data_IF_752293098822
#
_entry.id   IF_752293098822
#
_cell.length_a   1.000
_cell.length_b   1.000
_cell.length_c   1.000
_cell.angle_alpha   90.00
_cell.angle_beta   90.00
_cell.angle_gamma   90.00
#
_symmetry.space_group_name_H-M   'P 1'
#
loop_
_entity.id
_entity.type
_entity.pdbx_description
1 polymer ?
#
# COMPACT_ATOMS: atom_id res chain seq x y z
N UNK A 1 34.41 81.22 3.98
CA UNK A 1 34.40 80.35 4.81
C UNK A 1 33.55 79.32 4.63
N UNK A 2 34.01 78.43 3.93
CA UNK A 2 33.02 77.11 3.41
C UNK A 2 33.52 75.92 4.13
N UNK A 3 32.45 75.37 4.72
CA UNK A 3 32.59 74.47 5.74
C UNK A 3 32.09 73.03 5.23
N UNK A 4 33.52 71.96 4.43
CA UNK A 4 33.30 70.93 3.58
C UNK A 4 32.56 69.90 4.86
N UNK A 5 31.36 69.37 4.49
CA UNK A 5 30.68 68.79 4.91
C UNK A 5 31.34 67.07 4.61
N UNK A 6 31.76 66.60 6.28
CA UNK A 6 32.71 65.30 5.83
C UNK A 6 31.29 64.09 5.61
N UNK A 7 31.33 63.51 4.23
CA UNK A 7 30.65 61.92 4.21
C UNK A 7 30.83 60.63 5.18
N UNK A 8 30.34 60.69 5.97
CA UNK A 8 30.75 59.42 6.74
C UNK A 8 29.89 57.74 5.85
N UNK A 9 30.96 57.56 4.88
CA UNK A 9 30.52 56.21 4.16
C UNK A 9 30.21 55.26 5.36
N UNK A 10 29.32 54.70 5.55
CA UNK A 10 28.80 53.77 6.41
C UNK A 10 29.49 52.08 5.78
N UNK A 11 29.81 51.25 6.62
CA UNK A 11 30.69 50.28 5.70
C UNK A 11 29.44 48.88 5.34
N UNK A 12 29.26 49.11 3.95
CA UNK A 12 28.43 47.75 3.19
C UNK A 12 28.71 46.83 3.74
N UNK A 13 27.74 46.42 4.61
CA UNK A 13 27.57 44.83 5.03
C UNK A 13 27.14 44.39 3.87
N UNK A 14 28.01 43.65 3.60
CA UNK A 14 28.08 42.36 2.29
C UNK A 14 26.93 41.32 3.52
N UNK A 15 26.07 40.80 3.48
CA UNK A 15 25.69 39.92 4.12
C UNK A 15 25.67 38.62 3.09
N UNK A 16 26.75 37.88 3.96
CA UNK A 16 27.00 36.32 3.38
C UNK A 16 26.06 35.23 3.33
N UNK A 17 25.48 35.21 2.15
CA UNK A 17 24.24 34.45 2.20
C UNK A 17 24.78 33.35 2.41
N UNK A 18 24.23 32.60 3.73
CA UNK A 18 24.20 31.31 4.57
C UNK A 18 23.63 30.26 3.57
N UNK A 19 24.30 28.95 3.28
CA UNK A 19 23.84 28.09 2.24
C UNK A 19 22.31 27.79 2.79
N UNK A 20 21.43 28.14 1.92
CA UNK A 20 20.31 27.59 2.57
C UNK A 20 20.20 26.41 2.35
N UNK A 21 20.02 25.32 3.23
CA UNK A 21 20.34 24.09 3.38
C UNK A 21 18.40 23.44 3.01
N UNK A 22 18.03 23.94 1.50
CA UNK A 22 16.97 22.99 1.13
C UNK A 22 16.79 22.18 1.37
N UNK A 23 15.85 21.12 1.43
CA UNK A 23 15.72 19.66 1.42
C UNK A 23 15.35 19.61 0.25
N UNK A 24 16.26 18.60 -0.71
CA UNK A 24 16.13 18.09 -2.06
C UNK A 24 14.61 17.56 -2.17
N UNK A 25 14.27 18.50 -3.43
CA UNK A 25 13.20 18.48 -3.43
C UNK A 25 12.46 16.57 -3.77
N UNK A 26 13.20 16.07 -4.15
CA UNK A 26 12.82 14.19 -4.26
C UNK A 26 12.58 13.97 -2.61
N UNK A 27 13.12 13.96 -1.82
CA UNK A 27 12.12 13.62 -0.25
C UNK A 27 11.01 14.26 -0.17
N UNK A 28 10.86 15.46 -0.48
CA UNK A 28 9.10 16.15 -0.41
C UNK A 28 8.45 14.84 -1.43
N UNK A 29 8.68 14.22 -2.48
CA UNK A 29 7.68 13.76 -4.00
C UNK A 29 7.80 12.44 -3.47
N UNK A 30 8.59 11.93 -2.37
CA UNK A 30 9.25 10.10 -2.18
C UNK A 30 8.03 10.48 -0.79
N UNK A 31 7.82 11.03 0.23
CA UNK A 31 7.18 11.48 1.60
C UNK A 31 5.69 11.60 1.20
N UNK A 32 5.21 12.44 -0.19
CA UNK A 32 4.12 12.61 -0.40
C UNK A 32 3.74 11.72 -1.07
N UNK A 33 4.64 10.59 -1.74
CA UNK A 33 4.26 9.42 -2.21
C UNK A 33 3.66 8.47 -1.68
N UNK A 34 4.84 8.19 -0.40
CA UNK A 34 4.32 6.80 0.80
C UNK A 34 3.11 7.59 1.29
N UNK A 35 2.76 9.00 1.71
CA UNK A 35 1.35 8.99 2.50
C UNK A 35 0.31 8.67 1.64
N UNK A 36 0.43 8.83 0.35
CA UNK A 36 -0.84 9.08 -0.86
C UNK A 36 -0.86 6.98 -1.02
N UNK A 37 -0.07 6.64 -0.80
CA UNK A 37 -0.24 5.08 -0.29
C UNK A 37 -0.34 4.60 0.83
N UNK A 38 0.13 5.02 1.93
CA UNK A 38 -0.56 4.85 3.09
C UNK A 38 -2.01 5.35 3.57
N UNK A 39 -2.42 6.46 2.95
CA UNK A 39 -3.75 6.53 2.80
C UNK A 39 -4.68 5.66 2.18
N UNK A 40 -4.75 5.06 0.91
CA UNK A 40 -5.08 4.11 0.31
C UNK A 40 -4.87 2.81 0.91
N UNK A 41 -3.78 2.31 1.69
CA UNK A 41 -3.74 1.24 2.54
C UNK A 41 -4.55 1.55 3.44
N UNK A 42 -5.06 2.63 4.46
CA UNK A 42 -6.02 2.96 5.63
C UNK A 42 -7.21 2.79 5.24
N UNK A 43 -7.62 3.21 4.39
CA UNK A 43 -8.65 3.43 3.58
C UNK A 43 -9.44 2.14 3.18
N UNK A 44 -8.57 1.23 2.29
CA UNK A 44 -9.35 -0.12 2.38
C UNK A 44 -8.82 -1.06 3.11
N UNK A 45 -8.26 -0.91 3.48
CA UNK A 45 -8.29 -2.21 5.06
C UNK A 45 -9.60 -2.70 5.55
N UNK A 46 -10.59 -1.91 5.61
CA UNK A 46 -11.52 -2.62 5.96
C UNK A 46 -12.13 -3.30 5.02
N UNK A 47 -12.13 -3.36 3.50
CA UNK A 47 -12.23 -4.08 2.56
C UNK A 47 -12.08 -5.67 2.64
N UNK A 48 -10.97 -6.10 3.88
CA UNK A 48 -10.33 -6.82 3.55
C UNK A 48 -11.21 -7.87 4.89
N UNK A 49 -12.24 -7.53 5.35
CA UNK A 49 -12.82 -7.83 6.47
C UNK A 49 -14.33 -8.03 5.49
N UNK A 50 -14.81 -7.96 5.18
CA UNK A 50 -16.03 -7.96 3.82
C UNK A 50 -15.97 -9.24 3.57
N UNK A 51 -17.64 -9.76 3.98
CA UNK A 51 -17.85 -11.13 3.30
C UNK A 51 -17.65 -11.66 2.14
N UNK A 52 -17.84 -12.76 1.74
CA UNK A 52 -16.97 -13.08 0.72
C UNK A 52 -18.13 -12.83 -0.56
N UNK A 53 -17.60 -12.58 -1.85
CA UNK A 53 -18.92 -11.90 -2.79
C UNK A 53 -18.65 -12.49 -4.35
N UNK A 54 -19.43 -12.62 -5.35
CA UNK A 54 -19.28 -13.51 -6.33
C UNK A 54 -18.49 -14.32 -6.88
N UNK A 55 -17.11 -14.46 -7.42
CA UNK A 55 -16.07 -15.99 -7.37
C UNK A 55 -16.08 -16.80 -6.54
N UNK A 56 -15.66 -15.75 -5.21
CA UNK A 56 -14.99 -16.01 -3.81
C UNK A 56 -16.14 -16.72 -3.41
N UNK A 57 -17.14 -16.06 -3.08
CA UNK A 57 -18.53 -17.14 -2.97
C UNK A 57 -18.97 -18.67 -3.71
N UNK A 58 -18.75 -18.22 -4.76
CA UNK A 58 -18.66 -19.80 -5.88
C UNK A 58 -17.85 -20.69 -5.26
N UNK A 59 -16.75 -20.50 -5.21
CA UNK A 59 -15.42 -21.36 -4.63
C UNK A 59 -15.31 -21.79 -3.18
N UNK A 60 -15.80 -20.51 -1.96
CA UNK A 60 -15.65 -21.00 -0.66
C UNK A 60 -17.09 -21.66 0.23
N UNK A 61 -17.94 -21.46 -0.95
CA UNK A 61 -19.63 -22.65 -0.74
C UNK A 61 -19.15 -23.84 -1.25
N UNK A 62 -18.16 -24.24 -2.00
CA UNK A 62 -17.83 -26.24 -1.91
C UNK A 62 -17.41 -26.21 -0.26
N UNK A 63 -17.34 -27.34 -0.15
CA UNK A 63 -17.68 -28.26 1.37
C UNK A 63 -15.97 -28.88 1.15
N UNK A 64 -15.40 -28.53 0.40
CA UNK A 64 -13.92 -29.37 0.33
C UNK A 64 -13.38 -28.26 -0.05
N UNK A 65 -13.18 -26.96 -0.42
CA UNK A 65 -12.70 -25.76 0.30
C UNK A 65 -12.93 -25.46 1.42
N UNK A 66 -14.33 -25.53 1.85
CA UNK A 66 -14.65 -24.94 3.47
C UNK A 66 -13.74 -25.99 4.30
N UNK A 67 -13.66 -27.33 4.20
CA UNK A 67 -13.11 -28.08 4.56
C UNK A 67 -11.52 -28.92 4.69
N UNK A 68 -10.90 -27.94 3.70
CA UNK A 68 -9.23 -27.87 3.13
C UNK A 68 -8.79 -29.19 2.69
N UNK A 69 -10.19 -30.35 2.16
CA UNK A 69 -10.13 -31.61 1.67
C UNK A 69 -9.26 -31.40 -0.12
N UNK A 70 -7.94 -31.83 0.19
CA UNK A 70 -7.27 -32.24 -0.92
C UNK A 70 -7.80 -33.54 -1.67
N UNK A 71 -8.67 -34.58 -1.30
CA UNK A 71 -9.19 -35.72 -2.32
C UNK A 71 -9.61 -35.21 -2.73
N UNK A 72 -11.01 -34.12 -2.79
CA UNK A 72 -11.56 -33.54 -3.99
C UNK A 72 -10.62 -33.28 -5.12
N UNK A 73 -9.42 -33.60 -5.85
CA UNK A 73 -8.88 -33.41 -6.34
C UNK A 73 -8.99 -34.42 -7.59
N UNK A 74 -8.81 -35.52 -7.28
CA UNK A 74 -9.82 -36.84 -7.90
C UNK A 74 -11.03 -36.40 -8.63
N UNK A 75 -11.35 -35.87 -8.32
CA UNK A 75 -13.07 -35.49 -9.41
C UNK A 75 -13.36 -33.44 -8.95
N UNK A 76 -12.24 -32.69 -9.44
CA UNK A 76 -12.36 -31.35 -9.29
C UNK A 76 -13.59 -31.24 -9.67
N UNK A 77 -14.44 -30.32 -9.00
CA UNK A 77 -16.32 -29.50 -8.72
C UNK A 77 -16.09 -28.49 -9.43
N UNK A 78 -14.99 -27.87 -9.86
CA UNK A 78 -15.08 -26.16 -10.29
C UNK A 78 -14.64 -25.95 -11.28
N UNK A 79 -15.13 -24.68 -11.90
CA UNK A 79 -14.48 -24.09 -13.21
C UNK A 79 -12.95 -23.61 -12.33
N UNK A 80 -11.96 -23.55 -12.94
CA UNK A 80 -10.57 -22.74 -12.73
C UNK A 80 -10.32 -23.59 -11.63
N UNK A 81 -9.13 -24.40 -11.71
CA UNK A 81 -8.83 -25.36 -11.03
C UNK A 81 -8.32 -24.93 -10.27
N UNK A 82 -7.37 -24.09 -10.46
CA UNK A 82 -6.07 -23.53 -9.79
C UNK A 82 -6.38 -22.52 -8.61
N UNK A 83 -7.63 -21.45 -9.01
CA UNK A 83 -8.39 -21.13 -7.96
C UNK A 83 -8.83 -21.52 -6.66
N UNK A 84 -9.45 -22.87 -7.35
CA UNK A 84 -10.09 -23.47 -6.12
C UNK A 84 -8.88 -24.43 -5.54
N UNK A 85 -8.11 -24.48 -6.13
CA UNK A 85 -6.79 -25.71 -5.15
C UNK A 85 -6.04 -24.26 -4.31
N UNK A 86 -6.26 -22.98 -4.96
CA UNK A 86 -5.29 -21.78 -4.08
C UNK A 86 -6.46 -21.53 -2.92
N UNK A 87 -7.75 -21.50 -3.10
CA UNK A 87 -8.95 -21.53 -1.65
C UNK A 87 -8.04 -22.38 -0.72
N UNK A 88 -8.16 -23.65 -1.16
CA UNK A 88 -7.89 -24.89 -0.46
C UNK A 88 -6.56 -24.98 0.56
N UNK A 89 -5.58 -24.43 -0.31
CA UNK A 89 -4.42 -24.16 0.10
C UNK A 89 -4.48 -23.25 1.65
N UNK A 90 -4.97 -21.90 0.99
CA UNK A 90 -5.34 -20.70 2.19
C UNK A 90 -6.07 -21.09 3.36
N UNK A 91 -7.72 -22.10 2.88
CA UNK A 91 -7.96 -22.85 4.27
C UNK A 91 -7.48 -22.93 5.13
N UNK A 92 -6.65 -24.18 4.77
CA UNK A 92 -5.78 -24.82 5.39
C UNK A 92 -4.36 -24.27 6.07
N UNK A 93 -4.28 -22.84 5.40
CA UNK A 93 -2.63 -22.07 6.27
C UNK A 93 -3.42 -21.55 6.94
N UNK A 94 -4.40 -20.30 7.17
CA UNK A 94 -4.98 -19.27 7.39
C UNK A 94 -6.28 -19.57 8.07
N UNK A 95 -7.20 -20.91 7.85
CA UNK A 95 -8.05 -21.16 8.63
C UNK A 95 -9.53 -20.25 7.64
N UNK A 96 -10.58 -20.21 7.69
CA UNK A 96 -11.82 -19.83 6.67
C UNK A 96 -11.63 -18.35 7.32
N UNK A 97 -11.37 -17.38 6.87
CA UNK A 97 -11.42 -16.04 7.63
C UNK A 97 -11.11 -15.03 5.55
N UNK A 98 -12.07 -14.24 6.19
CA UNK A 98 -12.07 -13.42 4.76
C UNK A 98 -10.69 -12.62 4.45
N UNK A 99 -10.66 -11.69 6.09
CA UNK A 99 -9.07 -10.90 5.79
C UNK A 99 -8.09 -11.48 5.15
N UNK A 100 -7.60 -12.67 5.56
CA UNK A 100 -6.62 -14.03 4.74
C UNK A 100 -6.90 -13.95 3.49
N UNK A 101 -8.13 -14.36 3.00
CA UNK A 101 -8.17 -15.07 1.58
C UNK A 101 -8.02 -13.10 0.65
N UNK A 102 -8.07 -12.18 1.32
CA UNK A 102 -8.80 -10.82 0.49
C UNK A 102 -7.28 -10.75 0.71
N UNK A 103 -7.00 -10.33 1.50
CA UNK A 103 -5.19 -10.03 1.72
C UNK A 103 -4.12 -10.95 0.80
N UNK A 104 -4.16 -12.30 0.69
CA UNK A 104 -3.77 -12.54 -0.28
C UNK A 104 -4.12 -12.95 -1.70
N UNK A 105 -5.45 -12.43 -1.78
CA UNK A 105 -5.93 -11.70 -3.34
C UNK A 105 -5.12 -10.57 -3.81
N UNK A 106 -5.44 -9.56 -2.96
CA UNK A 106 -4.85 -8.19 -3.43
C UNK A 106 -3.05 -8.30 -3.39
N UNK A 107 -2.01 -9.55 -2.76
CA UNK A 107 -0.93 -9.50 -3.19
C UNK A 107 -0.88 -10.58 -4.50
N UNK A 108 -1.48 -11.50 -4.64
CA UNK A 108 -1.27 -11.71 -6.42
C UNK A 108 -1.74 -11.02 -7.10
N UNK A 109 -2.65 -10.11 -6.83
CA UNK A 109 -2.62 -8.96 -7.97
C UNK A 109 -2.12 -7.75 -8.09
N UNK A 110 -1.13 -7.55 -7.25
CA UNK A 110 -0.26 -6.63 -7.07
C UNK A 110 1.24 -7.02 -7.42
N UNK A 111 1.20 -8.40 -8.06
CA UNK A 111 2.50 -8.62 -8.72
C UNK A 111 1.98 -8.92 -9.99
#
# INVERSE_FOLDING_TARGET
MSLRSCETSSPRTTRVNEPSFSRPDWQRRVLFLVSVFLAVLIIYAPALYLPFQFDDALFLRDDNVRLGRLEAFLVPPAPRLLAWLTFVLQNQWHGFSPAHFHAFNVVVHAL
#
